data_IF_764604803809
#
_entry.id   IF_764604803809
#
_cell.length_a   1.000
_cell.length_b   1.000
_cell.length_c   1.000
_cell.angle_alpha   90.00
_cell.angle_beta   90.00
_cell.angle_gamma   90.00
#
_symmetry.space_group_name_H-M   'P 1'
#
loop_
_entity.id
_entity.type
_entity.pdbx_description
1 polymer ?
#
# COMPACT_ATOMS: atom_id res chain seq x y z
N UNK A 1 12.35 -38.91 14.43
CA UNK A 1 11.22 -38.25 14.48
C UNK A 1 11.98 -36.68 15.27
N UNK A 2 12.76 -35.76 14.57
CA UNK A 2 13.79 -34.72 15.66
C UNK A 2 11.94 -33.89 15.91
N UNK A 3 12.08 -33.84 17.29
CA UNK A 3 10.68 -33.02 17.66
C UNK A 3 11.44 -31.36 17.33
N UNK A 4 10.51 -30.80 16.21
CA UNK A 4 10.19 -29.45 16.30
C UNK A 4 10.06 -28.66 17.33
N UNK A 5 11.04 -27.98 18.34
CA UNK A 5 10.56 -26.59 19.12
C UNK A 5 10.35 -25.69 18.32
N UNK A 6 8.87 -25.30 19.47
CA UNK A 6 8.41 -23.93 18.80
C UNK A 6 8.47 -23.11 19.66
N UNK A 7 8.84 -21.85 19.31
CA UNK A 7 9.47 -20.81 19.58
C UNK A 7 8.33 -19.91 20.07
N UNK A 8 7.77 -20.23 21.18
CA UNK A 8 6.35 -19.37 21.69
C UNK A 8 6.57 -18.37 22.80
N UNK A 9 7.67 -18.53 22.93
CA UNK A 9 8.41 -17.30 24.16
C UNK A 9 7.87 -15.75 23.48
N UNK A 10 7.43 -15.15 24.77
CA UNK A 10 6.88 -14.12 24.55
C UNK A 10 5.82 -13.44 23.43
N UNK A 11 5.14 -14.72 22.65
CA UNK A 11 4.36 -15.01 21.70
C UNK A 11 2.94 -13.34 21.60
N UNK A 12 2.26 -13.00 22.41
CA UNK A 12 1.36 -12.39 22.80
C UNK A 12 2.28 -10.69 22.81
N UNK A 13 3.37 -10.95 23.01
CA UNK A 13 4.00 -9.24 23.39
C UNK A 13 4.45 -8.71 21.92
N UNK A 14 4.85 -10.67 21.05
CA UNK A 14 5.34 -10.17 19.72
C UNK A 14 4.39 -9.55 18.60
N UNK A 15 3.26 -10.59 18.73
CA UNK A 15 2.07 -9.89 17.87
C UNK A 15 1.62 -8.67 18.80
N UNK A 16 1.67 -7.99 19.96
CA UNK A 16 1.37 -6.81 20.11
C UNK A 16 2.49 -5.42 19.39
N UNK A 17 3.63 -5.95 19.42
CA UNK A 17 4.57 -5.46 18.54
C UNK A 17 4.60 -5.40 17.08
N UNK A 18 4.09 -6.63 16.88
CA UNK A 18 3.50 -6.66 15.22
C UNK A 18 2.13 -5.35 15.10
N UNK A 19 0.95 -5.49 15.83
CA UNK A 19 0.56 -4.18 15.63
C UNK A 19 1.20 -3.03 15.83
N UNK A 20 1.93 -2.48 16.92
CA UNK A 20 2.16 -1.49 17.25
C UNK A 20 3.16 -0.92 16.10
N UNK A 21 4.09 -1.81 15.43
CA UNK A 21 4.84 -1.22 14.38
C UNK A 21 4.00 -1.17 13.21
N UNK A 22 2.63 -1.31 12.70
CA UNK A 22 1.90 -1.44 11.38
C UNK A 22 1.15 -0.29 11.70
N UNK A 23 0.62 -0.06 13.06
CA UNK A 23 -0.02 1.21 13.64
C UNK A 23 0.59 2.45 13.34
N UNK A 24 1.78 2.03 13.75
CA UNK A 24 2.86 3.65 13.65
C UNK A 24 3.50 3.69 12.29
N UNK A 25 3.19 3.16 11.36
CA UNK A 25 3.69 3.11 9.90
C UNK A 25 1.61 3.11 9.59
N UNK A 26 0.58 3.46 9.65
CA UNK A 26 -0.41 3.49 9.19
C UNK A 26 -0.79 4.79 9.21
N UNK A 27 -0.68 5.27 10.60
CA UNK A 27 -0.55 6.44 11.51
C UNK A 27 0.21 7.80 10.33
N UNK A 28 1.62 7.32 9.97
CA UNK A 28 2.28 8.22 9.70
C UNK A 28 2.13 8.46 7.88
N UNK A 29 1.72 7.51 7.15
CA UNK A 29 1.39 7.27 5.89
C UNK A 29 -0.09 7.68 5.34
N UNK A 30 -1.28 7.41 6.49
CA UNK A 30 -2.41 7.82 6.40
C UNK A 30 -3.00 9.08 5.66
N UNK A 31 -2.53 10.12 6.65
CA UNK A 31 -3.10 11.70 5.98
C UNK A 31 -2.39 11.90 4.91
N UNK A 32 -0.94 11.60 4.39
CA UNK A 32 -1.01 11.73 2.65
C UNK A 32 -1.58 10.91 1.54
N UNK A 33 -1.85 9.65 2.03
CA UNK A 33 -2.61 9.06 1.55
C UNK A 33 -4.28 8.91 0.99
N UNK A 34 -4.72 9.57 2.40
CA UNK A 34 -5.96 10.11 2.55
C UNK A 34 -6.45 11.08 1.44
N UNK A 35 -5.52 12.08 1.77
CA UNK A 35 -5.40 13.37 0.84
C UNK A 35 -5.56 12.96 -0.97
N UNK A 36 -4.45 12.55 -1.19
CA UNK A 36 -4.46 11.58 -2.43
C UNK A 36 -5.50 11.28 -3.11
N UNK A 37 -5.88 10.16 -2.32
CA UNK A 37 -7.11 9.53 -2.92
C UNK A 37 -8.93 10.03 -2.74
N UNK A 38 -8.52 11.09 -1.92
CA UNK A 38 -9.92 11.75 -1.70
C UNK A 38 -9.83 13.18 -2.94
N UNK A 39 -8.64 13.21 -3.41
CA UNK A 39 -8.81 14.23 -4.53
C UNK A 39 -8.83 14.02 -5.85
N UNK A 40 -8.40 12.19 -6.26
CA UNK A 40 -8.47 11.55 -7.00
C UNK A 40 -9.67 11.27 -7.25
N UNK A 41 -10.85 10.79 -6.55
CA UNK A 41 -12.58 10.68 -6.80
C UNK A 41 -13.30 11.75 -6.75
N UNK A 42 -12.76 12.61 -5.86
CA UNK A 42 -13.72 14.42 -5.93
C UNK A 42 -13.36 15.00 -7.27
N UNK A 43 -12.39 14.73 -7.90
CA UNK A 43 -11.85 15.09 -9.19
C UNK A 43 -13.13 14.12 -10.31
N UNK A 44 -12.82 12.84 -10.03
CA UNK A 44 -13.66 11.93 -11.21
C UNK A 44 -14.82 12.23 -10.79
N UNK A 45 -15.48 12.69 -9.51
CA UNK A 45 -17.00 12.89 -9.21
C UNK A 45 -17.27 14.02 -10.22
N UNK A 46 -16.83 14.82 -10.13
CA UNK A 46 -16.21 16.61 -11.07
C UNK A 46 -16.83 17.25 -9.44
N UNK A 47 -16.96 16.69 -8.49
CA UNK A 47 -16.99 17.89 -6.93
C UNK A 47 -16.16 18.81 -6.82
N UNK A 48 -14.71 18.65 -7.03
CA UNK A 48 -13.96 19.85 -7.27
C UNK A 48 -12.19 19.29 -7.90
N UNK A 49 -11.89 20.29 -8.14
CA UNK A 49 -10.20 19.94 -9.09
C UNK A 49 -9.28 19.13 -8.28
N UNK A 50 -8.35 18.30 -8.61
CA UNK A 50 -7.57 17.72 -8.09
C UNK A 50 -6.67 18.34 -7.27
N UNK A 51 -6.17 19.68 -7.63
CA UNK A 51 -5.39 20.84 -6.79
C UNK A 51 -6.01 21.38 -5.69
N UNK A 52 -7.85 21.61 -5.77
CA UNK A 52 -8.43 22.60 -4.79
C UNK A 52 -8.66 21.48 -3.97
N UNK A 53 -8.81 19.94 -4.07
CA UNK A 53 -9.10 19.07 -3.00
C UNK A 53 -8.18 19.25 -2.46
N UNK A 54 -7.07 18.61 -3.11
CA UNK A 54 -5.63 18.50 -2.30
C UNK A 54 -5.54 19.95 -1.19
N UNK A 55 -5.90 21.43 -1.66
CA UNK A 55 -5.08 22.43 -0.69
C UNK A 55 -6.00 22.03 0.16
N UNK A 56 -7.45 22.09 0.61
CA UNK A 56 -8.17 22.02 0.94
C UNK A 56 -8.20 20.95 1.97
N UNK A 57 -7.50 19.89 2.04
CA UNK A 57 -7.52 18.80 2.94
C UNK A 57 -5.97 19.23 3.99
N UNK A 58 -5.16 19.57 3.02
CA UNK A 58 -3.49 20.39 3.45
C UNK A 58 -4.26 21.35 4.60
N UNK A 59 -4.87 22.26 4.10
CA UNK A 59 -5.57 23.55 5.35
C UNK A 59 -6.19 23.03 6.14
N UNK A 60 -6.90 21.84 6.00
CA UNK A 60 -7.69 21.08 6.93
C UNK A 60 -6.94 20.20 8.12
N UNK A 61 -5.79 19.69 7.43
CA UNK A 61 -4.84 18.85 8.47
C UNK A 61 -3.80 19.56 9.38
N UNK A 62 -3.83 21.09 8.77
CA UNK A 62 -2.33 21.84 9.55
C UNK A 62 -3.95 22.73 10.50
N UNK A 63 -5.12 23.30 10.09
CA UNK A 63 -5.82 24.21 10.90
C UNK A 63 -7.20 23.36 11.80
N UNK A 64 -7.05 22.05 11.63
CA UNK A 64 -7.77 21.11 12.55
C UNK A 64 -7.90 19.76 12.43
N UNK A 65 -6.91 19.49 12.68
CA UNK A 65 -5.80 17.83 11.90
C UNK A 65 -7.20 16.46 13.08
N UNK A 66 -7.79 16.95 14.01
CA UNK A 66 -8.67 16.45 15.26
C UNK A 66 -9.78 16.07 13.95
N UNK A 67 -10.16 17.43 12.99
CA UNK A 67 -11.14 17.10 12.44
C UNK A 67 -10.85 16.61 11.30
N UNK A 68 -9.91 15.95 10.77
CA UNK A 68 -9.37 15.31 9.38
C UNK A 68 -8.91 13.84 9.41
N UNK A 69 -8.34 13.40 11.16
CA UNK A 69 -8.14 12.01 11.51
C UNK A 69 -9.28 11.70 12.16
N UNK A 70 -9.98 12.06 12.85
CA UNK A 70 -11.24 11.30 13.13
C UNK A 70 -12.48 11.04 11.65
N UNK A 71 -11.92 11.18 10.77
CA UNK A 71 -12.52 11.02 9.53
C UNK A 71 -12.78 9.84 8.84
N UNK A 72 -14.02 9.24 8.53
CA UNK A 72 -13.85 7.43 7.95
C UNK A 72 -13.12 7.22 6.31
N UNK A 73 -12.80 8.64 5.89
CA UNK A 73 -11.58 8.30 4.78
C UNK A 73 -10.33 7.80 5.47
N UNK A 74 -9.89 8.78 6.75
CA UNK A 74 -8.67 8.48 7.18
C UNK A 74 -8.53 6.95 7.65
N UNK A 75 -9.96 6.89 8.77
CA UNK A 75 -9.94 5.29 9.55
C UNK A 75 -9.52 3.75 8.25
N UNK A 76 -10.40 4.24 6.95
CA UNK A 76 -10.22 3.12 6.02
C UNK A 76 -8.76 2.97 5.35
N UNK A 77 -8.34 4.32 5.22
CA UNK A 77 -6.80 4.65 4.66
C UNK A 77 -6.01 3.66 5.67
N UNK A 78 -5.71 4.49 6.94
CA UNK A 78 -5.52 3.62 8.29
C UNK A 78 -5.30 2.11 8.15
N UNK A 79 -6.95 1.31 8.46
CA UNK A 79 -7.43 0.24 8.32
C UNK A 79 -6.32 -0.32 7.32
N UNK A 80 -6.08 0.03 5.92
CA UNK A 80 -5.77 -0.45 4.74
C UNK A 80 -4.33 -0.85 5.15
N UNK A 81 -3.46 -0.35 5.89
CA UNK A 81 -2.28 0.03 5.60
C UNK A 81 -1.48 -0.88 6.43
N UNK A 82 -2.19 -0.52 8.10
CA UNK A 82 -2.21 -1.13 9.08
C UNK A 82 -2.57 -2.59 9.01
N UNK A 83 -3.78 -2.80 8.53
CA UNK A 83 -3.62 -4.18 8.46
C UNK A 83 -2.56 -5.23 7.54
N UNK A 84 -2.77 -4.37 6.31
CA UNK A 84 -1.84 -5.00 5.04
C UNK A 84 0.21 -5.33 6.15
N UNK A 85 -0.14 -4.67 7.07
CA UNK A 85 1.68 -4.32 7.56
C UNK A 85 1.33 -5.38 8.52
N UNK A 86 0.33 -5.28 9.50
CA UNK A 86 0.36 -6.42 10.47
C UNK A 86 -0.11 -7.97 9.85
N UNK A 87 -0.38 -8.11 8.66
CA UNK A 87 -0.46 -9.53 8.08
C UNK A 87 0.69 -10.27 7.78
N UNK A 88 1.69 -8.98 7.52
CA UNK A 88 3.20 -8.91 6.97
C UNK A 88 3.72 -9.13 7.86
N UNK A 89 3.45 -8.86 9.31
CA UNK A 89 4.18 -9.03 10.08
C UNK A 89 3.97 -10.26 11.06
N UNK A 90 2.82 -10.62 11.57
CA UNK A 90 2.25 -11.46 11.73
C UNK A 90 2.68 -12.92 11.27
N UNK A 91 2.61 -12.90 9.49
CA UNK A 91 3.54 -13.91 9.03
C UNK A 91 4.80 -14.36 9.24
N UNK A 92 5.83 -12.90 9.66
CA UNK A 92 6.85 -13.18 10.27
C UNK A 92 6.84 -13.69 11.64
N UNK A 93 6.20 -13.13 12.79
CA UNK A 93 6.51 -14.17 13.71
C UNK A 93 5.42 -15.35 13.89
N UNK A 94 4.35 -15.99 12.98
CA UNK A 94 4.85 -17.33 12.77
C UNK A 94 5.67 -18.06 12.24
N UNK A 95 6.11 -17.49 11.22
CA UNK A 95 7.14 -18.35 10.62
C UNK A 95 8.55 -18.49 11.67
N UNK A 96 8.49 -17.45 12.70
CA UNK A 96 9.56 -17.92 13.54
C UNK A 96 9.36 -18.28 14.87
N UNK A 97 8.49 -18.17 15.16
CA UNK A 97 8.39 -19.68 15.97
C UNK A 97 8.02 -21.02 16.03
N UNK A 98 7.39 -21.09 14.25
CA UNK A 98 7.19 -22.75 13.41
C UNK A 98 8.61 -23.30 13.46
N UNK A 99 9.83 -21.86 13.44
CA UNK A 99 11.03 -22.52 12.92
C UNK A 99 12.58 -22.36 13.71
N UNK A 100 11.75 -22.35 14.98
CA UNK A 100 12.75 -21.85 16.25
C UNK A 100 13.53 -20.84 15.74
N UNK A 101 12.82 -19.77 15.03
CA UNK A 101 14.20 -18.84 14.77
C UNK A 101 14.22 -17.38 15.36
N UNK A 102 14.91 -16.99 15.35
CA UNK A 102 14.87 -15.46 15.94
C UNK A 102 13.54 -14.27 16.08
N UNK A 103 13.17 -13.49 17.01
CA UNK A 103 11.82 -12.93 16.65
C UNK A 103 11.92 -12.79 15.76
N UNK A 104 13.53 -11.43 15.54
CA UNK A 104 13.30 -10.64 14.22
C UNK A 104 13.83 -10.94 13.22
N UNK A 105 13.37 -12.34 12.92
CA UNK A 105 13.72 -12.92 11.25
C UNK A 105 12.16 -12.47 10.58
N UNK A 106 12.52 -12.30 9.52
CA UNK A 106 11.73 -11.72 8.47
C UNK A 106 11.90 -12.84 6.98
N UNK A 107 10.61 -13.37 7.28
CA UNK A 107 10.12 -14.48 5.81
C UNK A 107 10.40 -13.75 4.90
N UNK A 108 10.56 -14.35 3.77
CA UNK A 108 10.40 -14.05 2.48
C UNK A 108 9.86 -15.24 1.89
N UNK A 109 9.17 -15.48 0.72
CA UNK A 109 8.72 -16.37 -0.28
C UNK A 109 6.97 -16.23 -0.60
N UNK A 110 6.57 -17.26 -1.59
CA UNK A 110 5.31 -17.27 -1.86
C UNK A 110 4.11 -17.28 -0.73
N UNK A 111 4.52 -17.64 0.38
CA UNK A 111 2.87 -17.91 1.13
C UNK A 111 3.34 -16.21 2.28
N UNK A 112 3.89 -15.68 2.74
CA UNK A 112 4.16 -14.49 2.99
C UNK A 112 3.23 -13.21 1.89
N UNK A 113 3.79 -13.49 0.77
CA UNK A 113 3.32 -12.62 -0.21
C UNK A 113 2.05 -12.84 -0.39
N UNK A 114 1.30 -14.19 -0.89
CA UNK A 114 0.11 -14.62 -1.01
C UNK A 114 -1.26 -13.68 -0.04
N UNK A 115 -0.34 -14.42 1.39
CA UNK A 115 -1.46 -13.89 2.51
C UNK A 115 -1.41 -12.42 2.30
N UNK A 116 -0.36 -11.62 2.50
CA UNK A 116 -0.39 -10.09 2.46
C UNK A 116 -0.68 -9.32 0.81
N UNK A 117 -0.74 -10.35 -0.22
CA UNK A 117 -1.43 -9.81 -1.02
C UNK A 117 -3.08 -9.99 -0.90
N UNK A 118 -3.09 -10.85 -0.60
CA UNK A 118 -5.31 -11.43 -0.32
C UNK A 118 -5.35 -10.23 0.06
N UNK A 119 -5.09 -10.02 1.79
CA UNK A 119 -5.18 -9.32 2.62
C UNK A 119 -5.50 -7.76 2.03
N UNK A 120 -4.15 -7.09 0.91
CA UNK A 120 -3.92 -6.41 0.32
C UNK A 120 -5.01 -5.69 -0.39
N UNK A 121 -5.15 -6.91 -1.05
CA UNK A 121 -6.58 -6.92 -2.37
C UNK A 121 -8.08 -7.11 -1.20
N UNK A 122 -8.14 -7.44 -0.62
CA UNK A 122 -9.48 -7.59 0.52
C UNK A 122 -9.81 -6.03 1.07
N UNK A 123 -8.78 -5.22 1.98
CA UNK A 123 -8.53 -4.36 2.17
C UNK A 123 -8.93 -3.28 0.92
N UNK A 124 -8.37 -3.43 0.13
CA UNK A 124 -8.38 -2.37 -1.13
C UNK A 124 -9.71 -2.26 -1.61
N UNK A 125 -10.44 -3.59 -1.81
CA UNK A 125 -11.35 -3.70 -2.85
C UNK A 125 -12.35 -3.05 -1.23
N UNK A 126 -12.36 -3.34 0.07
CA UNK A 126 -13.18 -2.56 1.03
C UNK A 126 -13.05 -1.07 1.46
N UNK A 127 -12.28 -0.53 1.10
CA UNK A 127 -11.40 0.37 1.27
C UNK A 127 -11.87 1.60 -0.14
N UNK A 128 -11.65 1.09 -1.66
CA UNK A 128 -12.38 1.52 -2.21
C UNK A 128 -13.63 1.94 -2.74
N UNK A 129 -14.71 0.35 -2.07
CA UNK A 129 -16.02 0.59 -1.83
C UNK A 129 -16.49 1.55 -1.33
N UNK A 130 -15.91 2.63 -0.07
CA UNK A 130 -16.71 2.90 0.96
C UNK A 130 -16.21 3.85 0.65
N UNK A 131 -15.07 4.75 -0.58
CA UNK A 131 -14.56 5.88 -0.96
C UNK A 131 -15.44 6.21 -1.64
N UNK A 132 -15.91 5.00 -2.69
CA UNK A 132 -16.76 5.54 -3.59
C UNK A 132 -18.27 6.19 -2.77
N UNK A 133 -18.79 5.46 -2.44
CA UNK A 133 -20.00 5.73 -1.50
C UNK A 133 -19.77 7.21 -0.75
N UNK A 134 -18.74 7.11 -0.22
CA UNK A 134 -18.20 8.75 0.23
C UNK A 134 -18.06 9.87 -0.39
N UNK A 135 -18.05 9.82 -1.91
CA UNK A 135 -17.65 10.72 -2.88
C UNK A 135 -18.44 11.15 -3.90
N UNK A 136 -19.36 9.77 -3.75
CA UNK A 136 -20.48 10.07 -4.76
C UNK A 136 -20.89 11.27 -5.07
N UNK A 137 -20.98 11.50 -6.67
CA UNK A 137 -21.46 12.75 -7.20
C UNK A 137 -22.64 13.45 -6.23
N UNK A 138 -23.49 14.78 -6.16
CA UNK A 138 -24.38 15.30 -5.78
C UNK A 138 -25.44 14.75 -6.50
N UNK A 139 -26.47 14.14 -5.71
CA UNK A 139 -27.45 13.34 -5.94
C UNK A 139 -27.66 11.80 -6.72
N UNK A 140 -26.49 11.15 -6.01
CA UNK A 140 -26.22 10.15 -6.31
C UNK A 140 -26.86 9.08 -5.16
N UNK A 141 -27.84 8.22 -4.93
CA UNK A 141 -27.97 7.77 -4.15
C UNK A 141 -27.26 6.51 -3.72
N UNK A 142 -26.47 6.54 -2.54
CA UNK A 142 -26.06 5.14 -1.76
C UNK A 142 -26.00 3.78 -2.24
N UNK A 143 -25.67 3.06 -3.06
CA UNK A 143 -26.30 1.99 -3.61
C UNK A 143 -25.01 1.22 -3.96
N UNK A 144 -25.49 -0.20 -3.95
CA UNK A 144 -24.89 -1.13 -3.83
C UNK A 144 -23.89 -1.07 -5.12
N UNK A 145 -22.39 -1.42 -4.87
CA UNK A 145 -21.50 -1.02 -6.19
C UNK A 145 -21.94 -2.06 -6.64
N UNK A 146 -22.19 -2.11 -8.50
CA UNK A 146 -22.25 -2.90 -9.36
C UNK A 146 -21.27 -4.14 -9.52
N UNK A 147 -21.25 -5.01 -9.59
CA UNK A 147 -20.67 -6.44 -9.76
C UNK A 147 -19.52 -5.62 -11.32
N UNK A 148 -19.40 -5.37 -12.01
CA UNK A 148 -18.58 -4.68 -13.02
C UNK A 148 -17.63 -4.04 -12.72
N UNK A 149 -17.68 -3.12 -11.38
CA UNK A 149 -17.29 -2.41 -10.72
C UNK A 149 -16.53 -3.11 -9.62
N UNK A 150 -16.38 -4.26 -9.38
CA UNK A 150 -16.06 -4.88 -9.02
C UNK A 150 -15.21 -5.80 -9.25
N UNK A 151 -15.18 -6.33 -10.01
CA UNK A 151 -14.44 -7.01 -11.37
C UNK A 151 -13.22 -6.20 -11.65
N UNK A 152 -13.44 -4.70 -12.00
CA UNK A 152 -12.56 -3.81 -12.73
C UNK A 152 -11.32 -3.49 -11.52
N UNK A 153 -11.68 -3.38 -10.43
CA UNK A 153 -11.24 -3.32 -9.00
C UNK A 153 -9.92 -4.34 -8.84
N UNK A 154 -10.98 -5.40 -8.21
CA UNK A 154 -9.95 -7.01 -8.83
C UNK A 154 -9.30 -7.43 -9.45
N UNK A 155 -9.48 -7.30 -10.92
CA UNK A 155 -8.60 -7.26 -11.91
C UNK A 155 -7.58 -6.38 -12.06
N UNK A 156 -7.70 -5.03 -11.52
CA UNK A 156 -6.66 -4.13 -11.22
C UNK A 156 -5.61 -4.38 -10.16
N UNK A 157 -6.08 -5.00 -8.99
CA UNK A 157 -5.48 -5.32 -8.25
C UNK A 157 -4.33 -6.71 -8.10
N UNK A 158 -4.94 -7.94 -8.85
CA UNK A 158 -4.74 -8.53 -9.48
C UNK A 158 -2.97 -8.35 -10.29
N UNK A 159 -3.39 -7.54 -11.10
CA UNK A 159 -2.18 -7.11 -12.31
C UNK A 159 -1.14 -6.25 -11.51
N UNK A 160 -1.13 -5.56 -10.42
CA UNK A 160 -0.83 -4.90 -9.52
C UNK A 160 0.29 -6.04 -8.96
N UNK A 161 -0.56 -7.07 -8.26
CA UNK A 161 -0.17 -8.15 -7.70
C UNK A 161 1.10 -8.84 -8.38
N UNK A 162 0.81 -9.48 -9.37
CA UNK A 162 1.12 -9.73 -10.48
C UNK A 162 2.55 -9.01 -11.02
N UNK A 163 2.22 -7.76 -11.63
CA UNK A 163 3.48 -7.17 -12.16
C UNK A 163 4.62 -6.97 -10.74
N UNK A 164 4.12 -6.93 -9.30
CA UNK A 164 5.17 -6.90 -8.13
C UNK A 164 5.59 -8.15 -7.85
N UNK A 165 5.24 -9.41 -8.72
CA UNK A 165 6.23 -10.81 -8.45
C UNK A 165 7.35 -11.02 -9.92
N UNK A 166 6.32 -11.10 -10.83
CA UNK A 166 7.27 -11.11 -11.88
C UNK A 166 8.20 -10.41 -12.42
N UNK A 167 8.01 -9.09 -12.44
CA UNK A 167 8.63 -7.68 -13.24
C UNK A 167 9.81 -8.12 -12.61
N UNK A 168 9.78 -7.45 -10.83
CA UNK A 168 11.34 -7.66 -10.74
C UNK A 168 12.51 -8.32 -10.56
N UNK A 169 12.06 -9.61 -10.70
CA UNK A 169 13.34 -10.68 -11.51
C UNK A 169 13.75 -10.30 -12.80
N UNK A 170 13.06 -9.88 -13.58
CA UNK A 170 13.07 -9.63 -15.11
C UNK A 170 14.18 -8.07 -15.18
N UNK A 171 13.54 -6.91 -14.59
CA UNK A 171 13.58 -5.32 -14.47
C UNK A 171 15.23 -5.47 -13.56
N UNK A 172 15.05 -5.97 -12.70
CA UNK A 172 16.80 -5.79 -12.02
C UNK A 172 17.54 -5.89 -12.27
N UNK A 173 17.85 -7.17 -13.10
CA UNK A 173 19.22 -6.96 -14.36
C UNK A 173 19.27 -6.45 -15.39
N UNK A 174 18.05 -5.90 -15.75
CA UNK A 174 17.80 -4.90 -16.94
C UNK A 174 18.33 -3.44 -16.72
N UNK A 175 17.84 -3.20 -15.49
CA UNK A 175 18.06 -2.02 -14.99
C UNK A 175 19.39 -2.09 -13.93
N UNK A 176 19.97 -2.68 -13.49
CA UNK A 176 21.50 -3.12 -13.21
C UNK A 176 22.39 -3.03 -14.43
N UNK A 177 21.82 -3.65 -15.43
CA UNK A 177 22.91 -3.38 -16.83
C UNK A 177 22.82 -2.03 -17.52
N UNK A 178 21.60 -1.35 -17.13
CA UNK A 178 21.45 0.25 -17.87
C UNK A 178 21.85 1.40 -16.72
N UNK A 179 22.41 0.98 -15.44
CA UNK A 179 23.16 1.70 -14.34
C UNK A 179 25.02 1.80 -14.44
N UNK A 180 25.08 0.84 -15.26
CA UNK A 180 26.22 0.06 -15.27
C UNK A 180 26.92 0.64 -16.14
N UNK A 181 26.08 1.10 -17.72
CA UNK A 181 26.34 1.64 -18.86
C UNK A 181 25.65 3.44 -18.65
N UNK A 182 25.01 3.26 -17.48
CA UNK A 182 25.04 4.99 -17.41
C UNK A 182 26.14 6.02 -17.32
N UNK A 183 26.65 6.86 -18.44
CA UNK A 183 27.67 7.31 -17.87
C UNK A 183 27.27 8.92 -17.07
N UNK A 184 27.49 9.43 -16.04
CA UNK A 184 27.35 10.71 -15.58
C UNK A 184 27.52 10.95 -13.79
N UNK A 185 27.49 12.34 -13.70
CA UNK A 185 27.43 12.39 -11.94
C UNK A 185 26.12 11.63 -11.29
N UNK A 186 25.55 11.93 -11.99
CA UNK A 186 24.19 11.26 -11.36
C UNK A 186 23.78 10.03 -11.16
N UNK A 187 24.52 9.46 -12.34
CA UNK A 187 24.44 7.91 -12.40
C UNK A 187 25.47 6.92 -11.21
N UNK A 188 26.82 7.51 -11.30
CA UNK A 188 27.53 7.35 -10.57
C UNK A 188 26.98 7.74 -8.68
N UNK A 189 26.18 8.42 -8.43
CA UNK A 189 25.59 8.70 -7.33
C UNK A 189 24.49 7.91 -7.16
N UNK A 190 23.65 7.49 -7.89
CA UNK A 190 22.58 6.47 -8.00
C UNK A 190 22.84 5.34 -7.48
N UNK A 191 23.94 4.53 -8.62
CA UNK A 191 24.54 3.39 -8.49
C UNK A 191 25.04 3.26 -7.07
N UNK A 192 25.75 4.09 -6.23
CA UNK A 192 26.27 4.13 -4.50
C UNK A 192 25.36 3.71 -3.56
N UNK A 193 24.00 4.48 -4.31
CA UNK A 193 22.93 4.56 -3.24
C UNK A 193 21.68 4.12 -3.31
N UNK A 194 21.26 3.32 -4.45
CA UNK A 194 19.97 2.59 -4.85
C UNK A 194 20.46 1.43 -5.77
N UNK A 195 20.22 0.53 -4.50
CA UNK A 195 20.32 -1.52 -5.35
C UNK A 195 19.25 -1.41 -6.34
N UNK A 196 19.63 -1.80 -7.06
CA UNK A 196 18.81 -2.86 -8.75
C UNK A 196 17.73 -3.11 -8.04
N UNK A 197 17.78 -3.98 -7.46
CA UNK A 197 16.58 -5.21 -6.85
C UNK A 197 15.47 -4.17 -6.24
N UNK A 198 16.05 -3.33 -5.28
CA UNK A 198 15.25 -2.14 -4.68
C UNK A 198 14.59 -1.13 -5.64
N UNK A 199 15.07 -0.67 -6.69
CA UNK A 199 14.84 -0.17 -7.70
C UNK A 199 13.64 -0.63 -8.12
N UNK A 200 14.02 -1.68 -8.48
CA UNK A 200 13.19 -2.62 -9.25
C UNK A 200 11.58 -3.06 -8.28
N UNK A 201 11.55 -3.19 -7.25
CA UNK A 201 10.44 -2.87 -6.09
C UNK A 201 9.60 -2.17 -6.26
N UNK A 202 10.05 -0.51 -6.56
CA UNK A 202 9.36 0.40 -6.45
C UNK A 202 9.00 0.38 -7.71
N UNK A 203 9.91 0.92 -8.91
CA UNK A 203 9.40 0.76 -10.45
C UNK A 203 8.27 -0.02 -11.03
N UNK A 204 8.52 -1.24 -10.62
CA UNK A 204 7.75 -2.75 -10.96
C UNK A 204 5.78 -2.06 -10.29
N UNK A 205 5.83 -1.45 -9.58
CA UNK A 205 4.01 -1.10 -8.82
C UNK A 205 3.93 0.20 -9.23
N UNK A 206 4.67 1.42 -10.09
CA UNK A 206 4.64 2.35 -10.57
C UNK A 206 4.37 2.18 -11.85
N UNK A 207 4.78 1.44 -12.62
CA UNK A 207 4.48 1.08 -14.06
C UNK A 207 3.69 0.17 -14.34
N UNK A 208 3.06 -0.46 -13.56
CA UNK A 208 1.78 -1.38 -13.89
C UNK A 208 0.72 -0.33 -13.43
N UNK A 209 0.56 0.81 -12.75
CA UNK A 209 -0.22 1.94 -12.70
C UNK A 209 -0.60 2.70 -14.07
N UNK A 210 0.19 2.96 -14.97
CA UNK A 210 -0.10 3.22 -16.88
C UNK A 210 -1.48 2.24 -16.73
N UNK A 211 -1.09 1.16 -16.80
CA UNK A 211 -2.37 -0.04 -17.35
C UNK A 211 -3.49 -0.10 -16.34
N UNK A 212 -3.28 0.30 -14.95
CA UNK A 212 -4.02 -0.73 -14.16
C UNK A 212 -5.04 0.76 -13.66
N UNK A 213 -4.50 2.50 -14.06
CA UNK A 213 -5.42 3.67 -14.01
C UNK A 213 -6.60 3.71 -14.75
N UNK A 214 -6.51 3.14 -15.44
CA UNK A 214 -7.69 3.25 -16.50
C UNK A 214 -8.89 2.18 -15.92
N UNK A 215 -8.75 1.30 -15.42
CA UNK A 215 -9.26 0.10 -15.19
C UNK A 215 -10.11 0.94 -13.61
N UNK A 216 -9.34 1.85 -13.07
CA UNK A 216 -9.97 2.17 -11.71
C UNK A 216 -10.97 3.55 -11.78
N UNK A 217 -10.25 4.02 -13.50
CA UNK A 217 -10.95 5.15 -13.32
C UNK A 217 -12.55 4.51 -14.20
N UNK A 218 -12.40 3.68 -15.15
CA UNK A 218 -13.93 2.97 -15.01
C UNK A 218 -14.28 2.25 -14.38
N UNK A 219 -14.10 1.96 -13.48
CA UNK A 219 -15.10 1.29 -12.63
C UNK A 219 -15.13 2.35 -11.51
N UNK A 220 -15.12 3.40 -10.95
CA UNK A 220 -15.45 4.58 -10.86
C UNK A 220 -16.67 5.53 -11.53
N UNK A 221 -16.75 5.30 -13.23
CA UNK A 221 -17.35 5.83 -13.93
C UNK A 221 -18.53 5.11 -14.18
N UNK A 222 -18.75 3.85 -14.16
CA UNK A 222 -19.93 3.03 -14.16
C UNK A 222 -20.39 3.29 -12.87
N UNK A 223 -19.81 3.24 -11.40
CA UNK A 223 -20.90 3.88 -10.34
C UNK A 223 -21.53 4.73 -10.10
N UNK A 224 -20.62 6.09 -10.49
CA UNK A 224 -21.00 7.31 -10.70
C UNK A 224 -21.94 7.63 -11.85
N UNK A 225 -22.31 7.59 -12.88
CA UNK A 225 -22.65 7.75 -14.12
C UNK A 225 -23.62 6.24 -15.22
N UNK A 226 -24.61 6.19 -14.56
CA UNK A 226 -25.45 4.95 -15.31
C UNK A 226 -25.63 5.06 -16.95
N UNK A 227 -26.05 6.26 -17.48
CA UNK A 227 -26.81 6.39 -18.84
C UNK A 227 -25.82 6.75 -19.84
N UNK A 228 -24.33 6.48 -19.04
CA UNK A 228 -23.16 7.05 -20.14
C UNK A 228 -22.86 6.39 -21.31
N UNK A 229 -23.01 6.40 -22.45
CA UNK A 229 -22.33 5.24 -23.45
C UNK A 229 -21.27 5.15 -23.17
N UNK A 230 -20.65 3.88 -23.75
CA UNK A 230 -19.10 3.50 -23.97
C UNK A 230 -18.06 4.57 -24.32
N UNK A 231 -18.33 5.63 -25.21
CA UNK A 231 -17.66 6.30 -26.05
C UNK A 231 -17.77 7.73 -25.12
N UNK A 232 -18.26 8.05 -24.20
CA UNK A 232 -18.53 8.90 -23.26
C UNK A 232 -17.65 8.81 -22.11
N UNK A 233 -17.53 7.00 -21.79
CA UNK A 233 -16.65 6.67 -20.60
C UNK A 233 -15.21 6.78 -21.06
N UNK A 234 -14.81 6.26 -22.21
CA UNK A 234 -13.75 6.29 -22.60
C UNK A 234 -12.93 7.51 -22.64
N UNK A 235 -13.46 8.64 -23.39
CA UNK A 235 -13.44 10.10 -23.37
C UNK A 235 -13.13 10.58 -22.05
N UNK A 236 -13.66 10.41 -20.85
CA UNK A 236 -13.49 10.85 -19.97
C UNK A 236 -12.42 10.24 -18.75
N UNK A 237 -12.15 8.76 -18.93
CA UNK A 237 -11.00 7.78 -18.72
C UNK A 237 -9.81 8.70 -19.48
N UNK A 238 -9.58 8.97 -20.42
CA UNK A 238 -8.63 9.45 -22.04
C UNK A 238 -8.18 10.90 -20.53
N UNK A 239 -9.12 11.78 -20.13
CA UNK A 239 -9.20 12.85 -19.47
C UNK A 239 -8.18 12.35 -18.70
N UNK A 240 -8.51 12.31 -17.61
CA UNK A 240 -8.28 12.19 -16.31
C UNK A 240 -7.46 11.19 -16.02
N UNK A 241 -6.65 10.24 -17.00
CA UNK A 241 -5.65 9.39 -16.87
C UNK A 241 -4.66 9.43 -16.50
N UNK A 242 -4.07 10.65 -17.14
CA UNK A 242 -2.44 11.14 -16.77
C UNK A 242 -2.24 11.69 -15.27
N UNK A 243 -3.35 12.50 -15.02
CA UNK A 243 -2.83 13.14 -13.60
C UNK A 243 -3.18 11.83 -12.34
N UNK A 244 -4.98 11.07 -13.04
CA UNK A 244 -4.66 10.05 -12.02
C UNK A 244 -3.87 8.84 -11.71
N UNK A 245 -2.82 8.85 -13.04
CA UNK A 245 -1.90 7.79 -12.58
C UNK A 245 -0.75 8.37 -11.96
N UNK A 246 -0.12 9.48 -12.20
CA UNK A 246 0.82 10.45 -11.45
C UNK A 246 0.50 10.52 -10.15
N UNK A 247 -0.88 10.89 -9.54
CA UNK A 247 -1.33 10.52 -8.44
C UNK A 247 -1.16 9.38 -7.95
N UNK A 248 -1.43 8.28 -8.34
CA UNK A 248 -1.79 7.09 -7.59
C UNK A 248 0.36 6.75 -8.01
N UNK A 249 1.08 7.19 -8.59
CA UNK A 249 2.59 6.72 -8.49
C UNK A 249 3.13 7.58 -7.17
N UNK A 250 2.67 8.88 -7.02
CA UNK A 250 3.01 9.50 -6.07
C UNK A 250 2.60 8.67 -4.71
N UNK A 251 1.85 8.20 -4.13
CA UNK A 251 1.09 7.43 -3.47
C UNK A 251 2.49 6.79 -3.41
N UNK A 252 2.79 5.67 -4.05
CA UNK A 252 4.03 4.58 -3.32
C UNK A 252 5.13 4.65 -2.95
N UNK A 253 5.49 6.00 -2.82
CA UNK A 253 6.51 6.43 -2.10
C UNK A 253 6.20 6.68 -0.96
N UNK A 254 5.37 7.10 0.03
CA UNK A 254 4.72 7.17 1.25
C UNK A 254 3.85 5.75 1.43
N UNK A 255 3.63 5.03 0.66
CA UNK A 255 3.03 3.66 1.31
C UNK A 255 4.18 2.71 1.52
N UNK A 256 5.06 2.90 0.31
CA UNK A 256 6.21 1.87 0.60
C UNK A 256 7.81 1.97 1.09
N UNK A 257 7.81 3.78 0.65
CA UNK A 257 8.93 3.70 1.13
C UNK A 257 9.10 4.27 2.64
N UNK A 258 8.40 5.09 3.06
CA UNK A 258 8.65 5.61 4.49
C UNK A 258 7.30 4.48 5.37
N UNK A 259 6.75 4.66 5.07
CA UNK A 259 5.51 3.38 6.08
C UNK A 259 6.48 1.92 6.26
N UNK A 260 7.01 1.69 4.96
CA UNK A 260 8.05 0.41 5.07
C UNK A 260 8.93 0.34 6.05
N UNK A 261 9.88 1.17 5.88
CA UNK A 261 11.10 1.46 6.60
C UNK A 261 10.59 1.96 8.47
N UNK A 262 9.33 3.09 8.77
CA UNK A 262 8.77 2.81 10.05
C UNK A 262 8.37 1.66 10.84
N UNK A 263 7.76 0.78 9.67
CA UNK A 263 7.32 -0.68 10.37
C UNK A 263 8.55 -1.24 10.36
N UNK A 264 9.33 -1.80 9.71
CA UNK A 264 10.62 -2.19 9.99
C UNK A 264 11.23 -2.06 11.14
N UNK A 265 11.47 -0.58 11.02
CA UNK A 265 12.31 0.21 12.70
C UNK A 265 11.83 -0.33 14.14
N UNK A 266 10.24 0.10 14.22
CA UNK A 266 9.59 0.20 15.03
C UNK A 266 9.44 -1.14 15.27
N UNK A 267 9.06 -2.59 14.65
CA UNK A 267 8.80 -3.92 15.27
C UNK A 267 10.57 -4.57 15.63
N UNK A 268 11.37 -3.73 14.84
CA UNK A 268 13.30 -4.49 15.07
C UNK A 268 13.19 -4.17 16.22
N UNK A 269 12.83 -2.84 16.54
CA UNK A 269 12.76 -1.97 18.32
C UNK A 269 12.66 -2.53 19.31
N UNK A 270 11.27 -2.63 19.60
CA UNK A 270 10.07 -3.62 20.07
C UNK A 270 10.49 -5.31 20.34
N UNK A 271 10.82 -5.67 18.88
CA UNK A 271 10.73 -7.42 19.29
C UNK A 271 12.61 -7.57 19.87
N UNK A 272 13.59 -6.31 19.50
CA UNK A 272 14.50 -6.43 20.31
C UNK A 272 14.51 -6.43 21.85
N UNK A 273 14.18 -5.57 22.55
CA UNK A 273 13.49 -5.16 23.36
C UNK A 273 12.99 -6.44 24.52
N UNK A 274 12.72 -7.63 23.69
CA UNK A 274 11.64 -8.50 24.12
C UNK A 274 12.84 -9.80 24.17
N UNK A 275 13.38 -9.66 23.56
CA UNK A 275 14.69 -10.72 23.47
C UNK A 275 16.07 -10.04 24.53
N UNK A 276 16.17 -8.71 24.71
CA UNK A 276 16.99 -8.05 25.73
C UNK A 276 16.65 -8.50 27.17
N UNK A 277 15.20 -8.47 27.19
CA UNK A 277 14.29 -8.35 28.50
C UNK A 277 14.25 -10.25 28.85
N UNK A 278 15.06 -10.78 28.36
CA UNK A 278 14.72 -12.34 28.98
C UNK A 278 16.23 -12.97 29.07
N UNK A 279 16.89 -12.36 29.99
CA UNK A 279 18.47 -12.87 30.52
C UNK A 279 18.72 -14.17 30.45
N UNK A 280 18.41 -15.22 29.76
CA UNK A 280 18.63 -16.37 29.85
C UNK A 280 19.40 -17.02 28.87
N UNK A 281 20.02 -16.34 28.07
CA UNK A 281 21.53 -16.74 26.75
C UNK A 281 22.97 -16.19 27.64
N UNK A 282 22.44 -15.99 28.81
CA UNK A 282 24.18 -16.34 29.53
C UNK A 282 23.78 -17.46 30.49
N UNK A 283 25.29 -18.16 30.85
CA UNK A 283 24.53 -19.75 31.03
C UNK A 283 23.92 -20.96 29.96
N UNK A 284 25.16 -21.45 29.30
CA UNK A 284 25.89 -22.27 29.78
C UNK A 284 26.63 -22.58 28.32
#
# INVERSE_FOLDING_TARGET
>A
MSSTSWNTRNLGLRSGADIAAAASAGVLVAPVITMIDRSIIENASGRATLRASLANSLRTLLTRPQAFILTRPFFLIFTLYTGTYVTANTLDTVSSTLRDAPANSVTSGLPKFAATSSANLALCLYKDSQFTRLFAAPGATPRAIPLPTYALFTLRDCLTVFASFNVPPILAPILDERLRHASGTVAAKLRKHVDAASAAQFVAPAAVQIVSTPMHLLGLDLYNRHDAGWRQRAQKVRREWFASCLARMGRIVPAFGVGGVVNMRVRKSLLGRLEDRDPVVLKV
#
